data_IF_363211211937
#
_entry.id   IF_363211211937
#
_cell.length_a   1.000
_cell.length_b   1.000
_cell.length_c   1.000
_cell.angle_alpha   90.00
_cell.angle_beta   90.00
_cell.angle_gamma   90.00
#
_symmetry.space_group_name_H-M   'P 1'
#
loop_
_entity.id
_entity.type
_entity.pdbx_description
1 polymer ?
#
# COMPACT_ATOMS: atom_id res chain seq x y z
N UNK A 1 40.59 49.27 8.66
CA UNK A 1 39.83 47.83 8.62
C UNK A 1 38.04 47.81 9.89
N UNK A 2 37.08 47.87 8.72
CA UNK A 2 35.80 47.55 10.00
C UNK A 2 35.49 45.95 9.79
N UNK A 3 34.87 46.13 10.91
CA UNK A 3 33.87 44.59 11.18
C UNK A 3 32.80 44.45 10.60
N UNK A 4 33.05 42.61 9.65
CA UNK A 4 32.00 42.35 9.52
C UNK A 4 30.83 41.99 10.81
N UNK A 5 29.74 42.75 10.49
CA UNK A 5 28.71 42.00 11.27
C UNK A 5 27.80 40.76 10.46
N UNK A 6 27.09 40.43 12.22
CA UNK A 6 26.29 38.88 11.71
C UNK A 6 25.04 39.62 10.94
N UNK A 7 24.29 39.30 10.12
CA UNK A 7 22.81 39.47 9.46
C UNK A 7 22.33 38.37 10.30
N UNK A 8 21.19 38.69 11.06
CA UNK A 8 20.20 37.24 11.81
C UNK A 8 19.10 37.40 10.82
N UNK A 9 18.53 36.43 9.86
CA UNK A 9 17.72 36.61 9.15
C UNK A 9 16.41 36.16 10.16
N UNK A 10 15.65 37.06 11.08
CA UNK A 10 14.38 36.49 11.66
C UNK A 10 13.16 36.37 10.76
N UNK A 11 12.76 35.53 11.28
CA UNK A 11 11.38 34.36 10.53
C UNK A 11 10.58 35.51 10.85
N UNK A 12 9.85 36.10 9.54
CA UNK A 12 9.05 36.93 9.56
C UNK A 12 7.35 35.76 9.54
N UNK A 13 6.70 35.51 10.63
CA UNK A 13 5.18 35.14 10.77
C UNK A 13 4.56 36.18 11.09
N UNK A 14 3.77 36.42 10.65
CA UNK A 14 2.35 37.31 9.98
C UNK A 14 1.79 36.78 8.60
N UNK A 15 1.14 35.43 8.50
CA UNK A 15 0.29 35.49 7.28
C UNK A 15 -1.31 34.74 7.67
N UNK A 16 -1.59 34.79 8.87
CA UNK A 16 -3.18 34.97 9.10
C UNK A 16 -3.77 36.33 9.81
N UNK A 17 -3.94 36.69 8.90
CA UNK A 17 -5.56 37.64 8.59
C UNK A 17 -5.84 38.40 7.74
N UNK A 18 -6.49 37.71 6.61
CA UNK A 18 -7.37 38.18 5.52
C UNK A 18 -7.69 36.30 5.24
N UNK A 19 -9.15 36.07 5.52
CA UNK A 19 -10.18 35.36 4.98
C UNK A 19 -11.19 35.60 6.50
N UNK A 20 -12.37 36.06 5.97
CA UNK A 20 -13.22 35.71 6.71
C UNK A 20 -14.42 36.28 5.52
N UNK A 21 -15.51 35.40 5.24
CA UNK A 21 -16.81 36.10 4.50
C UNK A 21 -16.37 35.32 2.82
N UNK A 22 -16.12 33.98 2.65
CA UNK A 22 -16.66 33.35 1.70
C UNK A 22 -17.33 31.61 2.34
N UNK A 23 -18.06 31.98 3.27
CA UNK A 23 -19.41 30.84 3.49
C UNK A 23 -20.69 30.82 3.32
N UNK A 24 -21.01 30.71 1.81
CA UNK A 24 -22.54 30.38 1.97
C UNK A 24 -22.67 29.27 0.42
N UNK A 25 -23.48 28.68 0.89
CA UNK A 25 -24.12 27.64 -0.89
C UNK A 25 -23.11 27.15 -1.48
N UNK A 26 -22.86 26.14 -1.06
CA UNK A 26 -22.72 24.21 -1.58
C UNK A 26 -23.44 23.65 -1.09
N UNK A 27 -24.02 22.80 -0.73
CA UNK A 27 -23.88 21.24 -0.46
C UNK A 27 -22.96 20.38 -0.65
N UNK A 28 -22.18 20.66 -0.70
CA UNK A 28 -20.92 19.59 -1.03
C UNK A 28 -21.17 18.11 -0.07
N UNK A 29 -22.26 17.55 -0.59
CA UNK A 29 -22.54 16.08 -0.08
C UNK A 29 -20.88 15.20 -0.32
N UNK A 30 -19.73 15.08 0.24
CA UNK A 30 -18.89 14.24 0.15
C UNK A 30 -19.91 13.01 1.21
N UNK A 31 -20.59 12.09 0.40
CA UNK A 31 -20.83 10.76 0.93
C UNK A 31 -19.26 10.20 0.77
N UNK A 32 -18.62 9.54 1.75
CA UNK A 32 -17.84 8.56 2.27
C UNK A 32 -18.27 7.43 0.93
N UNK A 33 -18.09 7.75 -0.54
CA UNK A 33 -18.75 6.35 -1.20
C UNK A 33 -17.46 5.10 -0.55
N UNK A 34 -18.38 4.32 0.06
CA UNK A 34 -17.50 2.62 0.50
C UNK A 34 -17.05 2.28 -0.84
N UNK A 35 -15.64 1.89 -1.36
CA UNK A 35 -15.18 0.86 -2.05
C UNK A 35 -15.65 0.27 -2.51
N UNK A 36 -16.37 0.05 -4.04
CA UNK A 36 -17.19 -1.02 -4.40
C UNK A 36 -16.55 -2.27 -4.39
N UNK A 37 -17.84 -3.04 -3.50
CA UNK A 37 -17.55 -4.37 -3.26
C UNK A 37 -17.78 -5.10 -4.56
N UNK A 38 -16.37 -6.16 -4.64
CA UNK A 38 -16.12 -6.77 -6.06
C UNK A 38 -17.63 -8.04 -5.94
N UNK A 39 -18.96 -7.56 -6.42
CA UNK A 39 -19.42 -8.59 -7.22
C UNK A 39 -19.43 -8.66 -8.42
N UNK A 40 -18.60 -10.08 -8.86
CA UNK A 40 -18.28 -10.36 -10.46
C UNK A 40 -20.30 -10.51 -11.01
N UNK A 41 -20.80 -10.19 -11.96
CA UNK A 41 -21.62 -10.28 -13.15
C UNK A 41 -21.31 -11.00 -13.74
N UNK A 42 -22.00 -12.29 -14.15
CA UNK A 42 -22.21 -13.29 -15.37
C UNK A 42 -21.96 -12.99 -16.91
N UNK A 43 -20.65 -13.19 -17.61
CA UNK A 43 -20.95 -12.88 -18.81
C UNK A 43 -22.45 -13.01 -19.73
N UNK A 44 -22.80 -11.83 -19.89
CA UNK A 44 -23.59 -11.49 -21.51
C UNK A 44 -23.06 -10.81 -22.32
N UNK A 45 -23.10 -11.59 -23.80
CA UNK A 45 -22.86 -10.87 -24.63
C UNK A 45 -23.43 -9.73 -25.20
N UNK A 46 -22.36 -9.29 -25.44
CA UNK A 46 -22.80 -7.26 -26.56
C UNK A 46 -22.25 -8.03 -27.66
N UNK A 47 -23.16 -8.25 -28.54
CA UNK A 47 -23.12 -8.07 -29.89
C UNK A 47 -22.86 -6.14 -30.07
N UNK A 48 -22.13 -5.95 -30.57
CA UNK A 48 -21.72 -4.47 -31.04
C UNK A 48 -22.58 -4.09 -32.66
N UNK A 49 -23.48 -2.45 -32.71
CA UNK A 49 -23.57 -2.22 -33.98
C UNK A 49 -23.41 -0.91 -34.11
N UNK A 50 -22.57 0.00 -34.33
CA UNK A 50 -22.31 1.03 -34.90
C UNK A 50 -22.59 1.28 -36.67
N UNK A 51 -23.06 2.48 -36.95
CA UNK A 51 -23.76 3.35 -36.88
C UNK A 51 -24.68 3.84 -38.27
N UNK A 52 -25.92 4.23 -38.20
CA UNK A 52 -27.08 4.98 -39.42
C UNK A 52 -26.90 6.62 -39.23
N UNK A 53 -26.87 7.72 -39.71
CA UNK A 53 -26.82 8.69 -39.92
C UNK A 53 -28.57 8.96 -40.85
N UNK A 54 -29.77 10.34 -40.12
CA UNK A 54 -30.40 9.73 -40.79
C UNK A 54 -30.74 11.51 -40.56
N UNK A 55 -30.52 12.36 -41.86
CA UNK A 55 -31.19 13.80 -42.27
C UNK A 55 -32.22 13.63 -42.56
N UNK A 56 -33.03 14.67 -41.86
CA UNK A 56 -34.58 14.88 -41.98
C UNK A 56 -34.90 16.26 -42.38
N UNK A 57 -35.09 16.85 -44.02
CA UNK A 57 -35.26 17.96 -44.48
C UNK A 57 -36.51 18.25 -44.26
N UNK A 58 -37.09 18.91 -43.86
CA UNK A 58 -38.42 19.71 -44.58
C UNK A 58 -37.99 21.46 -44.15
N UNK A 59 -38.49 21.38 -45.37
CA UNK A 59 -38.42 23.07 -46.14
C UNK A 59 -40.40 23.51 -46.33
N UNK A 60 -41.08 24.45 -46.27
CA UNK A 60 -41.78 24.81 -47.24
C UNK A 60 -42.27 26.59 -46.24
N UNK A 61 -41.50 27.71 -46.93
CA UNK A 61 -42.10 28.84 -46.71
C UNK A 61 -43.27 29.47 -46.24
N UNK A 62 -42.72 30.93 -45.51
CA UNK A 62 -43.67 31.65 -45.30
C UNK A 62 -43.34 33.44 -45.22
N UNK A 63 -43.62 34.20 -46.15
CA UNK A 63 -43.12 35.26 -46.26
C UNK A 63 -43.06 36.34 -44.92
N UNK A 64 -42.18 37.27 -44.99
CA UNK A 64 -41.50 38.77 -44.71
C UNK A 64 -42.13 39.44 -43.65
N UNK A 65 -41.09 39.61 -42.58
CA UNK A 65 -40.94 41.59 -42.56
C UNK A 65 -39.20 41.35 -41.66
N UNK A 66 -39.02 42.67 -42.59
CA UNK A 66 -37.96 43.30 -42.05
C UNK A 66 -38.00 43.90 -40.74
N UNK A 67 -36.76 43.58 -39.91
CA UNK A 67 -36.25 44.55 -39.31
C UNK A 67 -35.46 44.24 -38.34
N UNK A 68 -33.87 44.29 -38.86
CA UNK A 68 -32.61 44.12 -38.22
C UNK A 68 -32.34 45.05 -36.70
N UNK A 69 -33.22 44.45 -35.76
CA UNK A 69 -32.73 44.61 -34.52
C UNK A 69 -31.77 43.37 -34.01
N UNK A 70 -30.46 44.28 -34.29
CA UNK A 70 -29.01 43.39 -33.64
C UNK A 70 -29.03 43.64 -32.23
N UNK A 71 -30.12 42.43 -31.32
CA UNK A 71 -29.78 41.87 -29.71
C UNK A 71 -28.96 41.24 -30.12
N UNK A 72 -27.69 42.01 -30.11
CA UNK A 72 -26.45 41.51 -29.31
C UNK A 72 -26.88 40.92 -28.11
N UNK A 73 -26.68 39.41 -28.09
CA UNK A 73 -26.90 38.55 -27.02
C UNK A 73 -25.53 38.84 -25.95
N UNK A 74 -25.51 39.38 -25.17
CA UNK A 74 -24.33 40.23 -24.43
C UNK A 74 -24.15 38.60 -23.40
N UNK A 75 -22.88 37.96 -23.96
CA UNK A 75 -22.81 37.10 -23.26
C UNK A 75 -23.01 37.11 -21.69
N UNK A 76 -23.61 36.20 -21.11
CA UNK A 76 -24.06 36.21 -19.11
C UNK A 76 -23.04 36.51 -18.70
N UNK A 77 -22.63 37.30 -18.07
CA UNK A 77 -21.17 37.40 -17.02
C UNK A 77 -21.33 36.09 -15.98
N UNK A 78 -22.62 35.06 -15.66
CA UNK A 78 -22.30 33.95 -15.23
C UNK A 78 -21.86 33.00 -16.18
N UNK A 79 -21.75 32.84 -17.39
CA UNK A 79 -20.87 31.85 -18.08
C UNK A 79 -19.96 32.09 -17.94
N UNK A 80 -19.00 33.71 -17.86
CA UNK A 80 -17.32 33.38 -17.75
C UNK A 80 -16.95 33.19 -16.38
N UNK A 81 -18.15 33.49 -15.30
CA UNK A 81 -17.68 33.03 -13.80
C UNK A 81 -17.90 31.67 -13.67
N UNK A 82 -18.85 30.95 -14.24
CA UNK A 82 -18.59 29.41 -14.13
C UNK A 82 -17.61 28.77 -15.13
N UNK A 83 -16.98 29.61 -16.07
CA UNK A 83 -15.89 28.98 -16.95
C UNK A 83 -14.64 28.87 -16.12
N UNK A 84 -14.63 30.56 -14.97
CA UNK A 84 -13.22 30.78 -14.39
C UNK A 84 -13.24 29.97 -12.96
N UNK A 85 -14.15 29.92 -12.73
CA UNK A 85 -14.41 28.75 -11.00
C UNK A 85 -14.09 27.50 -11.75
N UNK A 86 -14.65 26.63 -12.91
CA UNK A 86 -14.04 25.38 -13.33
C UNK A 86 -12.45 25.18 -13.69
N UNK A 87 -11.70 26.24 -14.31
CA UNK A 87 -10.41 26.48 -14.31
C UNK A 87 -9.62 26.07 -13.41
N UNK A 88 -10.43 26.84 -12.38
CA UNK A 88 -9.90 27.24 -10.67
C UNK A 88 -9.62 25.52 -9.89
N UNK A 89 -11.31 24.83 -10.10
CA UNK A 89 -11.83 23.60 -9.36
C UNK A 89 -10.67 22.65 -9.95
N UNK A 90 -10.38 22.89 -11.16
CA UNK A 90 -9.56 21.91 -12.40
C UNK A 90 -7.88 21.92 -11.35
N UNK A 91 -7.58 23.13 -11.50
CA UNK A 91 -6.49 23.46 -10.97
C UNK A 91 -6.07 22.99 -9.60
N UNK A 92 -7.23 23.39 -8.34
CA UNK A 92 -7.03 23.06 -7.28
C UNK A 92 -6.69 21.32 -6.90
N UNK A 93 -7.75 20.85 -8.22
CA UNK A 93 -7.59 19.08 -8.16
C UNK A 93 -6.44 18.77 -8.07
N UNK A 94 -5.51 19.79 -9.43
CA UNK A 94 -4.36 18.60 -10.41
C UNK A 94 -3.25 19.23 -9.15
N UNK A 95 -3.51 20.35 -7.99
CA UNK A 95 -2.73 20.73 -7.21
C UNK A 95 -2.81 19.98 -6.25
N UNK A 96 -3.45 19.39 -5.58
CA UNK A 96 -4.16 18.39 -4.37
C UNK A 96 -3.66 17.02 -5.09
N UNK A 97 -3.66 16.64 -6.40
CA UNK A 97 -3.47 15.34 -6.53
C UNK A 97 -1.69 14.85 -6.87
N UNK A 98 -1.43 16.17 -7.24
CA UNK A 98 0.21 16.38 -7.57
C UNK A 98 1.06 16.11 -5.87
N UNK A 99 0.17 16.60 -5.22
CA UNK A 99 0.57 16.98 -3.46
C UNK A 99 -0.05 15.37 -2.80
N UNK A 100 -0.84 14.73 -2.85
CA UNK A 100 -1.55 13.57 -2.58
C UNK A 100 0.13 12.34 -3.23
N UNK A 101 0.00 12.47 -4.49
CA UNK A 101 0.76 11.42 -5.38
C UNK A 101 2.46 11.58 -4.77
N UNK A 102 2.39 12.77 -4.27
CA UNK A 102 4.09 13.61 -3.70
C UNK A 102 4.28 13.04 -2.32
N UNK A 103 3.18 11.81 -1.30
CA UNK A 103 3.55 11.83 -0.42
C UNK A 103 3.40 10.50 0.06
N UNK A 104 3.65 9.94 -1.29
CA UNK A 104 4.36 8.34 -1.33
C UNK A 104 6.10 7.92 -1.38
N UNK A 105 6.72 6.71 -1.51
CA UNK A 105 7.64 6.49 -1.71
C UNK A 105 7.95 6.51 -3.32
N UNK A 106 9.05 6.26 -3.85
CA UNK A 106 9.10 6.24 -5.08
C UNK A 106 9.32 4.57 -5.35
N UNK A 107 8.55 4.40 -6.79
CA UNK A 107 8.24 3.00 -7.07
C UNK A 107 8.58 3.18 -8.49
N UNK A 108 9.73 1.77 -8.88
CA UNK A 108 10.48 1.25 -10.10
C UNK A 108 9.67 0.13 -10.04
N UNK A 109 9.05 -0.20 -11.40
CA UNK A 109 8.63 -1.23 -11.76
C UNK A 109 9.82 -1.90 -13.02
N UNK A 110 10.81 -2.93 -12.92
CA UNK A 110 11.58 -3.34 -14.28
C UNK A 110 11.39 -4.96 -14.37
N UNK A 111 11.33 -4.94 -15.72
CA UNK A 111 11.19 -6.25 -16.17
C UNK A 111 12.59 -6.97 -16.85
N UNK A 112 13.30 -7.38 -16.02
CA UNK A 112 14.58 -7.94 -16.68
C UNK A 112 14.93 -8.44 -17.29
N UNK A 113 16.24 -7.69 -18.41
CA UNK A 113 16.58 -7.92 -19.88
C UNK A 113 16.27 -9.41 -19.57
N UNK A 114 16.79 -10.26 -19.30
CA UNK A 114 17.19 -11.75 -19.91
C UNK A 114 15.60 -12.44 -19.60
N UNK A 115 14.62 -12.33 -19.30
CA UNK A 115 13.35 -12.61 -19.45
C UNK A 115 12.25 -11.87 -20.09
N UNK A 116 12.61 -10.60 -20.95
CA UNK A 116 12.24 -9.37 -21.25
C UNK A 116 11.51 -9.77 -22.50
N UNK A 117 11.71 -10.46 -23.09
CA UNK A 117 11.27 -11.50 -24.42
C UNK A 117 10.47 -12.97 -23.77
N UNK A 118 10.16 -12.69 -23.20
CA UNK A 118 9.63 -14.79 -22.95
C UNK A 118 8.17 -13.83 -22.27
N UNK A 119 7.50 -15.31 -22.80
CA UNK A 119 6.50 -14.70 -22.52
C UNK A 119 5.78 -14.83 -20.95
N UNK A 120 6.21 -14.32 -20.20
CA UNK A 120 6.02 -14.22 -18.48
C UNK A 120 6.60 -12.73 -18.65
N UNK A 121 7.44 -12.24 -18.91
CA UNK A 121 8.57 -11.15 -19.20
C UNK A 121 7.18 -9.93 -20.22
N UNK A 122 6.31 -10.50 -21.33
CA UNK A 122 5.48 -9.56 -22.48
C UNK A 122 4.27 -9.54 -20.89
N UNK A 123 3.90 -10.62 -20.25
CA UNK A 123 2.71 -10.86 -19.70
C UNK A 123 2.89 -9.49 -18.61
N UNK A 124 3.78 -9.34 -17.68
CA UNK A 124 4.48 -8.86 -16.91
C UNK A 124 4.35 -6.53 -17.44
N UNK A 125 5.37 -7.16 -18.55
CA UNK A 125 5.27 -5.79 -18.98
C UNK A 125 4.02 -5.04 -19.19
N UNK A 126 2.89 -5.72 -20.06
CA UNK A 126 1.59 -5.46 -20.19
C UNK A 126 0.96 -4.66 -18.87
N UNK A 127 0.67 -5.98 -18.03
CA UNK A 127 0.19 -5.71 -17.05
C UNK A 127 0.28 -4.98 -15.72
N UNK A 128 1.54 -5.09 -15.67
CA UNK A 128 2.26 -4.29 -13.89
C UNK A 128 2.98 -3.01 -14.28
N UNK A 129 3.99 -3.30 -15.55
CA UNK A 129 4.31 -1.51 -16.28
C UNK A 129 3.71 -0.88 -16.87
N UNK A 130 3.37 -1.15 -17.61
CA UNK A 130 2.76 -0.35 -18.44
C UNK A 130 1.02 0.52 -18.36
N UNK A 131 0.73 -0.19 -17.39
CA UNK A 131 -0.96 0.16 -16.65
C UNK A 131 -0.85 0.79 -15.44
N UNK A 132 0.82 1.05 -14.56
CA UNK A 132 1.11 1.68 -13.44
C UNK A 132 0.16 0.48 -11.95
N UNK A 133 -0.29 -0.45 -12.90
CA UNK A 133 -0.90 -1.77 -12.13
C UNK A 133 -0.08 -1.83 -10.25
N UNK A 134 1.39 -2.23 -10.59
CA UNK A 134 1.96 -2.38 -9.48
C UNK A 134 2.38 -1.28 -8.58
N UNK A 135 2.29 -0.11 -9.32
CA UNK A 135 2.74 0.63 -8.09
C UNK A 135 2.02 1.41 -7.54
N UNK A 136 -0.12 0.95 -7.76
CA UNK A 136 -1.17 1.12 -7.22
C UNK A 136 -1.11 0.17 -5.94
N UNK A 137 -0.72 -1.52 -6.51
CA UNK A 137 -0.69 -1.84 -6.04
C UNK A 137 -0.02 -1.92 -4.74
N UNK A 138 1.49 -1.73 -4.52
CA UNK A 138 2.27 -1.29 -3.86
C UNK A 138 2.35 -0.26 -2.77
N UNK A 139 1.94 1.02 -3.44
CA UNK A 139 1.06 2.44 -2.60
C UNK A 139 0.23 1.82 -1.80
N UNK A 140 -1.24 1.40 -2.25
CA UNK A 140 -2.26 0.95 -1.53
C UNK A 140 -2.07 0.29 -0.43
N UNK A 141 -1.14 -0.96 -0.65
CA UNK A 141 -0.73 -1.96 0.24
C UNK A 141 0.35 -1.62 1.06
N UNK A 142 1.04 -0.28 0.89
CA UNK A 142 1.84 0.47 1.78
C UNK A 142 1.02 1.23 2.53
N UNK A 143 0.08 1.90 2.52
CA UNK A 143 -0.79 2.50 3.41
C UNK A 143 -1.81 1.69 4.47
N UNK A 144 -2.11 0.24 4.12
CA UNK A 144 -2.69 -0.52 4.86
C UNK A 144 -2.06 -0.81 5.62
N UNK A 145 -0.55 -1.64 5.60
CA UNK A 145 0.49 -2.36 6.35
C UNK A 145 1.00 -0.98 7.47
N UNK A 146 1.21 -0.11 7.08
CA UNK A 146 1.39 1.07 7.16
C UNK A 146 0.19 1.40 8.94
N UNK A 147 -0.70 1.44 8.32
CA UNK A 147 -1.75 1.60 9.18
C UNK A 147 -1.80 0.67 10.28
N UNK A 148 -1.48 -0.56 10.22
CA UNK A 148 -1.43 -1.59 11.10
C UNK A 148 -0.57 -1.56 12.03
N UNK A 149 1.04 -1.40 11.37
CA UNK A 149 2.26 -1.21 12.24
C UNK A 149 2.31 0.28 13.20
N UNK A 150 1.48 0.89 12.04
CA UNK A 150 2.29 2.41 13.14
C UNK A 150 0.98 3.24 12.70
N UNK A 151 -0.05 3.06 14.06
CA UNK A 151 -1.25 3.84 14.09
C UNK A 151 -0.83 5.23 14.66
N UNK A 152 -1.84 6.10 13.78
CA UNK A 152 -1.56 7.29 14.38
C UNK A 152 -1.04 8.36 15.56
N UNK A 153 0.28 7.90 15.95
CA UNK A 153 0.51 8.39 17.42
C UNK A 153 1.68 9.43 17.03
N UNK A 154 1.77 10.57 17.48
CA UNK A 154 2.31 11.98 17.09
C UNK A 154 4.19 11.33 17.47
N UNK A 155 4.20 10.72 18.05
CA UNK A 155 5.71 10.40 18.66
C UNK A 155 6.27 9.09 18.43
N UNK A 156 5.42 8.37 16.99
CA UNK A 156 6.01 7.08 16.62
C UNK A 156 7.09 7.00 15.29
N UNK A 157 8.29 6.74 15.68
CA UNK A 157 9.05 6.63 14.30
C UNK A 157 8.75 5.68 13.20
N UNK A 158 8.03 5.86 12.31
CA UNK A 158 8.16 4.78 10.88
C UNK A 158 9.39 4.68 10.85
N UNK A 159 9.07 3.47 10.00
CA UNK A 159 10.10 2.79 9.37
C UNK A 159 10.81 3.59 7.76
N UNK A 160 11.78 4.06 7.78
CA UNK A 160 12.22 4.66 6.44
C UNK A 160 11.85 3.75 5.21
N UNK A 161 11.09 4.52 4.16
CA UNK A 161 10.76 3.31 3.14
C UNK A 161 11.19 4.98 1.94
N UNK A 162 12.39 4.48 0.97
CA UNK A 162 12.15 5.98 -0.12
C UNK A 162 12.02 5.15 -1.07
N UNK A 163 12.56 4.12 -1.37
CA UNK A 163 12.18 3.45 -2.78
C UNK A 163 12.18 2.16 -2.73
N UNK A 164 11.05 1.42 -3.58
CA UNK A 164 10.97 0.19 -3.65
C UNK A 164 11.11 -0.14 -5.60
N UNK A 165 11.58 -1.17 -5.44
CA UNK A 165 11.98 -1.36 -6.91
C UNK A 165 11.40 -2.72 -7.07
N UNK A 166 10.23 -2.94 -7.85
CA UNK A 166 9.63 -4.45 -8.13
C UNK A 166 10.41 -5.03 -9.26
N UNK A 167 10.94 -6.11 -9.50
CA UNK A 167 11.71 -6.66 -10.55
C UNK A 167 11.02 -8.15 -11.00
N UNK A 168 11.00 -8.68 -12.38
CA UNK A 168 10.85 -10.09 -12.42
C UNK A 168 11.74 -10.39 -12.72
N UNK A 169 12.35 -11.53 -12.57
CA UNK A 169 13.30 -12.38 -12.49
C UNK A 169 13.34 -13.84 -12.92
N UNK A 170 13.93 -14.55 -13.63
CA UNK A 170 14.45 -15.35 -14.46
C UNK A 170 14.20 -16.31 -13.24
N UNK A 171 13.45 -17.43 -13.39
CA UNK A 171 13.63 -18.46 -12.22
C UNK A 171 15.13 -19.29 -12.62
N UNK A 172 15.94 -18.80 -11.24
CA UNK A 172 17.47 -19.48 -11.33
C UNK A 172 17.07 -20.61 -11.22
N UNK A 173 18.47 -21.14 -12.11
CA UNK A 173 18.81 -22.47 -11.90
C UNK A 173 19.88 -22.79 -11.03
N UNK A 174 19.91 -21.48 -9.59
CA UNK A 174 21.22 -21.66 -8.74
C UNK A 174 20.58 -22.19 -7.73
N UNK A 175 19.26 -21.94 -7.67
CA UNK A 175 18.34 -22.36 -6.36
C UNK A 175 17.23 -22.33 -6.79
N UNK A 176 16.64 -23.66 -7.07
CA UNK A 176 15.25 -23.82 -7.23
C UNK A 176 14.05 -23.94 -5.63
N UNK A 177 14.38 -22.56 -4.57
CA UNK A 177 14.03 -21.83 -4.01
C UNK A 177 12.25 -22.01 -4.61
N UNK A 178 11.39 -23.10 -3.89
CA UNK A 178 10.12 -22.64 -4.35
C UNK A 178 9.31 -21.39 -3.99
N UNK A 179 9.69 -20.31 -3.08
CA UNK A 179 9.82 -18.85 -2.85
C UNK A 179 9.57 -17.92 -4.33
N UNK A 180 8.27 -18.35 -4.57
CA UNK A 180 8.18 -17.36 -5.83
C UNK A 180 8.51 -15.33 -5.59
N UNK A 181 8.33 -14.78 -4.15
CA UNK A 181 8.73 -13.72 -4.23
C UNK A 181 9.83 -13.81 -3.19
N UNK A 182 11.37 -12.68 -3.09
CA UNK A 182 11.90 -12.26 -1.87
C UNK A 182 11.69 -11.05 -1.97
N UNK A 183 12.54 -10.48 -0.86
CA UNK A 183 12.58 -9.17 -0.76
C UNK A 183 14.21 -8.96 -0.27
N UNK A 184 14.57 -8.46 -0.35
CA UNK A 184 16.39 -7.71 -0.77
C UNK A 184 16.49 -6.25 0.09
N UNK A 185 17.19 -5.26 0.98
CA UNK A 185 17.42 -4.78 1.45
C UNK A 185 18.58 -4.32 0.00
N UNK A 186 18.71 -2.89 -0.67
CA UNK A 186 19.83 -2.73 -0.86
C UNK A 186 21.22 -2.17 -0.41
N UNK A 187 22.18 -2.81 -0.90
CA UNK A 187 23.41 -2.54 -0.24
C UNK A 187 23.99 -1.12 -0.05
N UNK A 188 23.89 -0.54 -1.60
CA UNK A 188 24.19 1.00 -2.07
C UNK A 188 23.77 2.08 -1.66
N UNK A 189 22.42 1.48 -1.30
CA UNK A 189 20.94 2.82 -0.35
C UNK A 189 20.79 2.58 0.44
N UNK A 190 20.54 3.60 1.66
CA UNK A 190 19.77 3.07 2.84
C UNK A 190 18.11 3.34 2.36
N UNK A 191 17.05 2.45 2.64
CA UNK A 191 16.01 2.78 2.84
C UNK A 191 15.41 2.57 1.03
N UNK A 192 16.10 1.84 -0.05
CA UNK A 192 16.18 1.00 -1.03
C UNK A 192 15.82 -0.19 -0.93
N UNK A 193 14.06 -1.05 -1.20
CA UNK A 193 13.88 -2.14 -1.21
C UNK A 193 14.04 -2.89 -2.36
N UNK A 194 14.05 -4.33 -2.83
CA UNK A 194 13.97 -4.69 -3.88
C UNK A 194 13.29 -5.82 -3.74
N UNK A 195 12.01 -5.96 -4.77
CA UNK A 195 10.81 -7.26 -4.92
C UNK A 195 11.13 -7.89 -5.54
N UNK A 196 11.79 -8.92 -5.57
CA UNK A 196 11.53 -10.06 -7.08
C UNK A 196 10.79 -10.72 -6.68
N UNK A 197 10.02 -10.95 -7.76
CA UNK A 197 9.18 -12.30 -8.77
C UNK A 197 9.92 -13.13 -9.96
N UNK A 198 9.81 -14.27 -9.22
CA UNK A 198 9.71 -15.33 -9.97
C UNK A 198 9.21 -15.81 -11.00
N UNK A 199 9.69 -15.70 -12.20
CA UNK A 199 8.83 -15.30 -13.67
C UNK A 199 7.56 -16.68 -13.80
N UNK A 200 7.78 -17.94 -12.68
CA UNK A 200 6.84 -18.98 -12.91
C UNK A 200 5.66 -18.53 -12.17
N UNK A 201 5.54 -17.21 -11.37
CA UNK A 201 4.22 -16.86 -10.88
C UNK A 201 2.92 -16.23 -11.56
N UNK A 202 3.81 -16.27 -13.21
CA UNK A 202 2.80 -16.05 -14.38
C UNK A 202 2.29 -17.02 -15.03
N UNK A 203 2.67 -18.34 -15.11
CA UNK A 203 2.23 -19.15 -15.36
C UNK A 203 1.21 -20.48 -14.52
N UNK A 204 0.90 -19.62 -13.56
CA UNK A 204 -0.25 -19.92 -12.74
C UNK A 204 -1.40 -19.22 -13.15
N UNK A 205 -2.66 -20.53 -13.11
CA UNK A 205 -4.08 -20.06 -13.57
C UNK A 205 -3.88 -18.61 -12.83
N UNK A 206 -4.22 -18.21 -11.97
CA UNK A 206 -4.74 -17.34 -11.31
C UNK A 206 -3.28 -16.14 -11.58
N UNK A 207 -2.83 -16.05 -12.33
CA UNK A 207 -1.14 -15.21 -12.19
C UNK A 207 -1.72 -13.78 -11.59
N UNK A 208 -3.10 -13.53 -11.55
CA UNK A 208 -3.25 -12.24 -11.28
C UNK A 208 -3.57 -11.91 -9.17
N UNK A 209 -4.25 -12.93 -8.78
CA UNK A 209 -4.34 -12.79 -7.83
C UNK A 209 -2.76 -13.31 -6.94
N UNK A 210 -1.93 -14.20 -7.81
CA UNK A 210 -1.07 -14.70 -7.14
C UNK A 210 0.32 -13.43 -6.86
N UNK A 211 0.31 -12.69 -8.21
CA UNK A 211 1.19 -11.60 -7.61
C UNK A 211 0.53 -10.33 -7.04
N UNK A 212 -0.52 -10.32 -7.05
CA UNK A 212 -1.12 -9.20 -6.04
C UNK A 212 -0.82 -9.29 -4.38
N UNK A 213 -0.98 -10.93 -4.41
CA UNK A 213 -0.80 -11.38 -2.98
C UNK A 213 0.66 -11.60 -2.90
N UNK A 214 1.74 -11.73 -3.90
CA UNK A 214 3.14 -11.76 -3.18
C UNK A 214 4.19 -10.85 -3.23
N UNK A 215 2.93 -9.55 -3.87
CA UNK A 215 3.69 -7.95 -3.70
C UNK A 215 2.89 -7.28 -2.13
N UNK A 216 1.78 -7.69 -1.86
CA UNK A 216 0.91 -7.50 -0.65
C UNK A 216 2.27 -8.45 0.58
N UNK A 217 2.45 -9.38 0.42
CA UNK A 217 3.24 -10.23 1.49
C UNK A 217 4.49 -9.43 1.67
N UNK A 218 5.48 -9.69 0.54
CA UNK A 218 6.41 -8.12 0.27
C UNK A 218 6.85 -7.26 0.96
N UNK A 219 5.62 -6.40 0.43
CA UNK A 219 5.32 -5.50 1.38
C UNK A 219 5.18 -5.26 2.82
N UNK A 220 4.44 -6.41 3.36
CA UNK A 220 4.27 -6.74 4.70
C UNK A 220 5.59 -6.70 5.31
N UNK A 221 6.74 -7.50 4.64
CA UNK A 221 7.88 -7.79 4.62
C UNK A 221 8.69 -6.58 4.90
N UNK A 222 8.50 -5.99 4.13
CA UNK A 222 9.20 -4.22 4.09
C UNK A 222 8.88 -3.40 5.48
N UNK A 223 7.92 -3.28 5.50
CA UNK A 223 7.30 -2.57 6.14
C UNK A 223 8.11 -2.94 8.17
N UNK A 224 8.28 -4.07 8.30
CA UNK A 224 8.40 -4.97 9.93
C UNK A 224 10.55 -4.27 9.92
N UNK A 225 10.44 -4.03 11.08
CA UNK A 225 11.98 -4.41 11.12
C UNK A 225 12.60 -5.42 11.35
N UNK A 226 13.80 -5.76 10.83
CA UNK A 226 14.57 -6.62 10.57
C UNK A 226 15.54 -6.91 11.95
N UNK A 227 15.94 -5.99 12.95
CA UNK A 227 16.40 -5.99 14.06
C UNK A 227 17.90 -6.18 13.94
N UNK A 228 18.20 -5.56 12.66
CA UNK A 228 19.47 -5.49 12.03
C UNK A 228 20.59 -4.55 13.10
N UNK A 229 20.26 -3.78 13.85
CA UNK A 229 20.92 -3.00 14.70
C UNK A 229 21.97 -4.11 16.20
N UNK A 230 21.04 -5.11 16.50
CA UNK A 230 21.59 -5.89 17.51
C UNK A 230 21.37 -7.32 16.45
N UNK A 231 22.41 -7.73 15.60
CA UNK A 231 22.39 -9.10 15.12
C UNK A 231 21.45 -9.60 14.19
N UNK A 232 20.41 -9.04 14.29
CA UNK A 232 19.15 -9.47 13.60
C UNK A 232 18.13 -10.28 13.99
N UNK A 233 16.56 -10.25 14.02
CA UNK A 233 15.87 -11.36 14.29
C UNK A 233 15.84 -12.27 13.42
N UNK A 234 15.20 -13.71 14.28
CA UNK A 234 15.49 -14.79 13.21
C UNK A 234 14.30 -14.56 12.20
N UNK A 235 14.89 -14.99 10.69
CA UNK A 235 14.23 -15.32 9.70
C UNK A 235 12.29 -15.66 9.77
N UNK A 236 12.41 -16.68 10.26
CA UNK A 236 10.90 -17.28 10.73
C UNK A 236 9.81 -16.24 11.47
N UNK A 237 10.77 -15.37 12.35
CA UNK A 237 9.70 -14.78 13.31
C UNK A 237 9.17 -13.25 12.10
N UNK A 238 9.97 -13.07 11.48
CA UNK A 238 10.08 -11.36 10.25
C UNK A 238 8.82 -12.26 9.16
N UNK A 239 9.13 -13.07 9.17
CA UNK A 239 7.96 -13.87 7.92
C UNK A 239 6.61 -14.46 8.57
N UNK A 240 6.76 -14.88 9.39
CA UNK A 240 5.62 -14.81 10.32
C UNK A 240 4.67 -13.44 10.99
N UNK A 241 5.85 -12.13 10.86
CA UNK A 241 5.13 -10.91 11.20
C UNK A 241 4.05 -10.74 10.06
N UNK A 242 4.95 -10.57 8.93
CA UNK A 242 4.65 -10.46 7.80
C UNK A 242 3.21 -10.90 7.06
N UNK A 243 3.33 -12.65 7.54
CA UNK A 243 2.27 -13.39 7.00
C UNK A 243 1.06 -12.77 7.64
N UNK A 244 1.34 -12.68 9.00
CA UNK A 244 0.11 -12.02 10.47
C UNK A 244 -0.25 -10.94 9.57
N UNK A 245 0.47 -9.71 9.35
CA UNK A 245 0.14 -8.51 8.94
C UNK A 245 -0.73 -8.60 7.47
N UNK A 246 -0.46 -9.40 6.27
CA UNK A 246 -0.87 -9.84 5.42
C UNK A 246 -2.46 -10.28 5.52
N UNK A 247 -2.70 -11.12 6.58
CA UNK A 247 -3.86 -12.15 7.01
C UNK A 247 -4.44 -10.92 7.66
N UNK A 248 -4.57 -9.98 8.66
CA UNK A 248 -5.00 -8.81 9.36
C UNK A 248 -5.42 -7.95 8.32
N UNK A 249 -4.89 -7.37 7.28
CA UNK A 249 -4.76 -6.51 6.37
C UNK A 249 -6.37 -7.25 5.44
N UNK A 250 -6.42 -8.41 5.61
CA UNK A 250 -7.39 -9.27 4.83
C UNK A 250 -6.99 -9.62 3.00
N UNK A 251 -5.92 -9.87 3.12
CA UNK A 251 -5.32 -9.99 1.50
C UNK A 251 -5.30 -11.32 1.06
N UNK A 252 -5.58 -11.91 2.43
CA UNK A 252 -5.79 -13.69 2.05
C UNK A 252 -7.19 -14.30 1.90
N UNK A 253 -8.27 -13.42 1.31
CA UNK A 253 -9.44 -13.85 1.41
C UNK A 253 -9.29 -13.63 -0.63
N UNK A 254 -9.23 -15.67 -0.57
CA UNK A 254 -8.94 -15.39 -2.41
C UNK A 254 -9.30 -17.30 -2.49
N UNK A 255 -9.65 -18.27 -2.52
CA UNK A 255 -9.85 -19.10 -2.50
C UNK A 255 -9.96 -20.34 -1.49
N UNK A 256 -10.63 -20.68 -0.36
CA UNK A 256 -10.85 -21.85 0.49
C UNK A 256 -10.15 -21.65 1.71
N UNK A 257 -9.44 -21.07 2.18
CA UNK A 257 -8.82 -21.01 3.66
C UNK A 257 -9.81 -20.30 4.56
N UNK A 258 -10.70 -19.94 4.50
CA UNK A 258 -11.83 -19.29 5.76
C UNK A 258 -12.46 -20.13 6.47
N UNK A 259 -12.40 -21.06 6.34
CA UNK A 259 -13.12 -22.44 6.93
C UNK A 259 -11.58 -23.28 8.02
N UNK A 260 -10.77 -23.35 7.91
CA UNK A 260 -9.93 -23.65 8.62
C UNK A 260 -8.69 -23.03 9.60
N UNK A 261 -8.67 -21.74 9.55
CA UNK A 261 -7.78 -20.97 10.57
C UNK A 261 -8.78 -20.34 12.01
N UNK A 262 -9.96 -20.82 12.23
CA UNK A 262 -10.45 -20.81 13.39
C UNK A 262 -11.15 -21.89 14.15
N UNK A 263 -10.86 -23.08 13.57
CA UNK A 263 -11.35 -24.47 14.03
C UNK A 263 -10.35 -25.17 14.50
N UNK A 264 -9.02 -25.53 14.77
CA UNK A 264 -7.87 -26.81 14.51
C UNK A 264 -6.78 -25.96 15.25
N UNK A 265 -7.37 -24.80 16.40
CA UNK A 265 -6.49 -24.03 17.21
C UNK A 265 -5.85 -25.24 18.06
N UNK A 266 -4.66 -25.91 17.95
CA UNK A 266 -4.05 -26.45 19.22
C UNK A 266 -2.90 -25.97 20.53
N UNK A 267 -2.83 -25.66 21.02
CA UNK A 267 -1.95 -24.90 22.24
C UNK A 267 -0.67 -25.48 22.28
N UNK A 268 -0.75 -26.74 21.92
CA UNK A 268 0.65 -27.36 21.74
C UNK A 268 1.44 -26.85 20.59
N UNK A 269 1.07 -26.69 19.54
CA UNK A 269 2.13 -26.42 18.50
C UNK A 269 2.57 -24.70 18.83
N UNK A 270 1.82 -24.49 19.34
CA UNK A 270 2.37 -22.57 19.57
C UNK A 270 3.22 -22.53 21.04
N UNK A 271 3.27 -23.57 21.39
CA UNK A 271 4.24 -23.38 22.71
C UNK A 271 5.55 -23.22 22.76
N UNK A 272 5.73 -23.72 21.80
CA UNK A 272 7.69 -22.90 20.94
C UNK A 272 7.68 -21.38 21.03
N UNK A 273 6.88 -21.17 20.66
CA UNK A 273 6.75 -19.72 19.26
C UNK A 273 6.29 -19.04 20.55
N UNK A 274 5.50 -19.10 21.31
CA UNK A 274 4.81 -18.23 22.83
C UNK A 274 5.88 -18.13 23.56
N UNK A 275 6.40 -19.45 23.55
CA UNK A 275 7.16 -18.78 24.79
C UNK A 275 8.48 -17.91 24.55
N UNK A 276 9.06 -18.30 23.54
CA UNK A 276 10.38 -17.56 23.05
C UNK A 276 9.79 -15.97 23.35
N UNK A 277 8.75 -15.79 22.23
CA UNK A 277 8.51 -14.47 22.53
C UNK A 277 7.91 -13.98 23.57
N UNK A 278 6.97 -14.81 24.24
CA UNK A 278 6.89 -13.96 25.34
C UNK A 278 8.16 -14.01 26.67
N UNK A 279 8.82 -14.88 26.58
CA UNK A 279 10.15 -14.41 27.07
C UNK A 279 10.88 -12.83 26.89
N UNK A 280 10.80 -12.83 25.79
CA UNK A 280 11.45 -11.62 25.39
C UNK A 280 10.98 -10.46 25.46
N UNK A 281 9.91 -10.61 25.21
CA UNK A 281 8.46 -9.55 25.56
C UNK A 281 8.93 -8.81 26.97
N UNK A 282 8.58 -10.12 28.08
CA UNK A 282 9.02 -9.59 29.52
C UNK A 282 10.21 -8.83 29.87
N UNK A 283 11.38 -9.22 29.55
CA UNK A 283 12.94 -9.21 29.57
C UNK A 283 12.99 -7.51 29.20
N UNK A 284 12.42 -6.85 28.41
CA UNK A 284 12.29 -5.75 27.94
C UNK A 284 11.39 -4.82 28.89
N UNK A 285 10.33 -5.19 29.06
CA UNK A 285 9.01 -4.54 29.84
C UNK A 285 9.62 -4.44 31.58
N UNK A 286 10.35 -5.37 32.14
CA UNK A 286 10.51 -5.57 33.38
C UNK A 286 12.28 -5.28 33.69
N UNK A 287 12.86 -4.17 33.70
CA UNK A 287 14.24 -3.57 33.48
C UNK A 287 14.82 -3.79 34.88
N UNK A 288 14.71 -5.18 35.58
CA UNK A 288 14.99 -5.26 37.04
C UNK A 288 14.99 -7.03 36.98
N UNK A 289 16.36 -8.05 36.42
CA UNK A 289 16.62 -9.18 36.63
C UNK A 289 16.72 -9.50 37.94
N UNK A 290 15.83 -10.23 37.89
CA UNK A 290 15.71 -11.30 39.43
C UNK A 290 16.08 -13.09 38.80
N UNK A 291 16.65 -13.11 37.66
CA UNK A 291 17.82 -14.25 37.59
C UNK A 291 17.12 -15.52 37.57
N UNK A 292 15.88 -15.66 37.85
CA UNK A 292 15.29 -16.90 37.30
C UNK A 292 14.32 -17.75 36.07
N UNK A 293 15.40 -18.08 35.41
CA UNK A 293 14.68 -18.42 33.90
C UNK A 293 14.15 -19.98 34.23
N UNK A 294 12.90 -19.95 34.14
CA UNK A 294 11.85 -20.96 33.99
C UNK A 294 11.95 -21.75 33.09
N UNK A 295 12.70 -22.54 33.18
CA UNK A 295 12.64 -23.85 31.84
C UNK A 295 11.20 -24.09 31.21
N UNK A 296 10.31 -23.77 30.76
CA UNK A 296 9.43 -24.11 29.90
C UNK A 296 9.60 -25.84 29.47
N UNK A 297 9.64 -26.91 30.54
CA UNK A 297 9.41 -27.99 30.50
C UNK A 297 8.11 -28.92 29.72
N UNK A 298 8.03 -28.27 28.34
CA UNK A 298 7.27 -29.14 27.50
C UNK A 298 8.10 -29.80 26.09
N UNK A 299 7.82 -30.38 25.55
CA UNK A 299 8.59 -31.31 24.56
C UNK A 299 7.90 -30.47 23.07
N UNK A 300 8.55 -28.59 22.80
CA UNK A 300 8.12 -28.64 21.82
C UNK A 300 8.80 -28.94 20.68
N UNK A 301 7.90 -29.13 19.93
CA UNK A 301 8.48 -29.33 18.32
C UNK A 301 9.18 -28.52 17.44
N UNK A 302 9.99 -28.46 16.76
CA UNK A 302 10.81 -27.37 15.78
C UNK A 302 9.85 -26.83 14.47
N UNK A 303 8.62 -27.90 14.76
CA UNK A 303 7.73 -27.32 14.14
C UNK A 303 7.14 -26.20 13.87
N UNK A 304 7.35 -25.15 14.80
CA UNK A 304 7.01 -23.64 15.16
C UNK A 304 7.33 -22.40 14.31
N UNK A 305 8.14 -22.96 13.32
CA UNK A 305 9.40 -22.14 12.70
C UNK A 305 8.41 -21.76 11.27
N UNK A 306 7.42 -22.29 10.95
CA UNK A 306 6.17 -22.20 9.77
C UNK A 306 5.91 -20.51 9.82
N UNK A 307 6.43 -19.50 9.12
CA UNK A 307 5.57 -18.04 9.29
C UNK A 307 4.12 -18.37 9.81
N UNK A 308 3.11 -19.39 9.35
CA UNK A 308 2.06 -19.79 9.24
C UNK A 308 1.53 -19.68 10.54
N UNK A 309 2.39 -20.64 11.70
CA UNK A 309 1.83 -20.88 12.59
C UNK A 309 2.31 -19.55 13.80
N UNK A 310 3.80 -18.94 13.00
CA UNK A 310 3.83 -17.46 13.55
C UNK A 310 2.94 -16.51 13.75
N UNK A 311 2.05 -16.36 12.98
CA UNK A 311 1.13 -15.26 12.17
C UNK A 311 -0.01 -16.12 13.18
N UNK A 312 -0.41 -16.90 13.11
CA UNK A 312 -1.49 -17.58 14.27
C UNK A 312 -1.47 -17.24 15.75
N UNK A 313 0.39 -17.70 16.28
CA UNK A 313 0.82 -17.26 17.54
C UNK A 313 0.27 -15.49 17.99
N UNK A 314 0.97 -14.72 16.55
CA UNK A 314 0.90 -13.32 16.65
C UNK A 314 -0.21 -12.65 16.62
N UNK A 315 -1.40 -13.69 16.15
CA UNK A 315 -3.20 -13.07 16.52
C UNK A 315 -3.78 -13.45 17.90
N UNK A 316 -2.90 -14.76 18.37
CA UNK A 316 -3.48 -15.04 19.89
C UNK A 316 -3.02 -14.28 20.81
N UNK A 317 -1.93 -13.46 20.45
CA UNK A 317 -1.04 -12.58 21.57
C UNK A 317 -1.69 -11.47 21.58
N UNK A 318 -1.95 -10.80 19.71
CA UNK A 318 -2.34 -9.36 20.00
C UNK A 318 -4.57 -9.51 20.51
N UNK A 319 -4.61 -10.91 20.23
CA UNK A 319 -6.02 -10.75 21.12
C UNK A 319 -5.95 -10.79 22.55
N UNK A 320 -4.96 -11.15 22.90
CA UNK A 320 -4.87 -11.23 24.34
C UNK A 320 -4.45 -9.48 25.11
N UNK A 321 -3.45 -8.88 24.45
CA UNK A 321 -2.58 -8.03 24.43
C UNK A 321 -2.57 -7.13 23.49
N UNK A 322 -3.19 -5.79 23.30
CA UNK A 322 -3.48 -5.04 22.21
C UNK A 322 -2.46 -4.25 21.99
N UNK A 323 -2.06 -4.34 20.65
CA UNK A 323 -0.69 -3.20 20.27
C UNK A 323 0.55 -4.47 20.77
N UNK A 324 0.55 -5.70 20.63
CA UNK A 324 1.41 -6.47 20.80
C UNK A 324 2.41 -6.62 19.72
N UNK A 325 1.82 -6.83 18.30
CA UNK A 325 2.44 -6.79 17.27
C UNK A 325 3.19 -5.78 17.05
N UNK A 326 2.38 -4.24 16.99
CA UNK A 326 2.95 -2.54 17.44
C UNK A 326 4.17 -2.64 17.71
N UNK A 327 4.22 -3.13 19.17
CA UNK A 327 5.39 -3.31 20.45
C UNK A 327 6.44 -3.84 20.04
N UNK A 328 6.07 -5.27 19.04
CA UNK A 328 7.13 -6.08 19.11
C UNK A 328 7.70 -5.63 17.60
N UNK A 329 7.03 -5.05 16.68
CA UNK A 329 8.44 -4.25 15.16
C UNK A 329 9.11 -2.71 16.44
N UNK A 330 8.26 -2.37 17.19
CA UNK A 330 9.33 -1.65 17.67
C UNK A 330 10.73 -2.04 18.89
N UNK A 331 10.18 -3.33 19.35
CA UNK A 331 11.58 -4.10 19.97
C UNK A 331 12.48 -4.36 18.61
N UNK A 332 12.06 -5.10 17.41
CA UNK A 332 12.99 -4.89 16.49
C UNK A 332 13.37 -4.22 15.67
N UNK A 333 12.77 -2.72 15.72
CA UNK A 333 13.54 -1.79 15.61
C UNK A 333 14.65 -1.19 16.36
N UNK A 334 14.66 -0.84 17.52
CA UNK A 334 15.76 -0.84 18.78
C UNK A 334 16.42 -1.68 19.27
N UNK A 335 16.71 -3.01 18.33
CA UNK A 335 16.80 -4.14 18.41
C UNK A 335 16.51 -5.49 19.10
N UNK A 336 16.48 -6.73 18.30
CA UNK A 336 16.30 -7.83 18.88
C UNK A 336 16.85 -8.46 19.77
N UNK A 337 18.49 -8.09 20.48
CA UNK A 337 19.10 -8.85 21.39
C UNK A 337 18.55 -8.61 22.65
#
# INVERSE_FOLDING_TARGET
MPRLGHVRLDRVSSWNSWLPVIVFYFPIIFAFSPWPSFHSPLMEDYTLPIPLLTKTATATSGAANEDAKNRASSPSTSGIICRLLLVILIGTISVWAKHEASKGFKVTVINSAAIKHSPAGRRFHLFYVSNDEATRIILSTSAVVENILYPNHPHQTKKPVHHVVLQLTAAGEDNPSKTKVSVARSKEKESVYIISLSASIMEESNFKYSVVSAIQLAMARIWVWDGESSGGAPPWLIDGMAEYIWMRAGFGQGEETTQHLGSNFRPDKLCFVVSELCSKWKMKMNGDDDGKRAKPGGVCREEGKDPKIVAEALDYLEQRNKGYVEGLNQILRDGWD
#
